data_IF_923866742202
#
_entry.id   IF_923866742202
#
_cell.length_a   1.000
_cell.length_b   1.000
_cell.length_c   1.000
_cell.angle_alpha   90.00
_cell.angle_beta   90.00
_cell.angle_gamma   90.00
#
_symmetry.space_group_name_H-M   'P 1'
#
loop_
_entity.id
_entity.type
_entity.pdbx_description
1 polymer ?
#
# COMPACT_ATOMS: atom_id res chain seq x y z
N UNK A 1 14.03 -1.66 -8.45
CA UNK A 1 13.47 -1.04 -7.07
C UNK A 1 13.91 0.66 -7.38
N UNK A 2 15.06 0.91 -7.20
CA UNK A 2 15.21 1.91 -7.12
C UNK A 2 15.00 3.24 -8.18
N UNK A 3 14.41 2.50 -9.40
CA UNK A 3 13.98 3.34 -10.37
C UNK A 3 12.73 3.40 -10.14
N UNK A 4 12.02 2.57 -9.38
CA UNK A 4 10.36 3.04 -9.36
C UNK A 4 9.91 3.73 -7.94
N UNK A 5 10.69 4.06 -7.03
CA UNK A 5 10.74 4.29 -6.19
C UNK A 5 11.02 6.08 -6.44
N UNK A 6 11.91 6.26 -7.32
CA UNK A 6 11.89 7.42 -8.35
C UNK A 6 10.75 7.74 -9.02
N UNK A 7 10.09 6.88 -9.90
CA UNK A 7 8.84 7.15 -10.28
C UNK A 7 7.67 7.52 -9.25
N UNK A 8 7.77 6.91 -8.21
CA UNK A 8 6.49 7.37 -6.90
C UNK A 8 6.52 8.39 -6.68
N UNK A 9 8.23 8.94 -6.37
CA UNK A 9 8.08 10.68 -5.99
C UNK A 9 7.92 10.96 -7.23
N UNK A 10 7.97 11.30 -8.87
CA UNK A 10 7.49 11.87 -9.32
C UNK A 10 6.07 11.92 -9.75
N UNK A 11 5.67 10.96 -9.22
CA UNK A 11 4.21 11.06 -9.60
C UNK A 11 3.32 11.25 -8.78
N UNK A 12 3.62 11.47 -6.99
CA UNK A 12 3.26 11.87 -6.12
C UNK A 12 3.16 13.05 -6.25
N UNK A 13 4.13 14.03 -6.65
CA UNK A 13 4.89 15.29 -7.02
C UNK A 13 3.79 16.19 -8.15
N UNK A 14 2.94 15.35 -8.80
CA UNK A 14 2.51 15.20 -10.19
C UNK A 14 0.91 14.46 -9.86
N UNK A 15 0.64 14.54 -8.80
CA UNK A 15 -0.46 13.55 -8.53
C UNK A 15 -2.01 14.27 -9.42
N UNK A 16 -1.52 15.16 -9.71
CA UNK A 16 -3.04 16.41 -10.05
C UNK A 16 -2.68 15.47 -11.75
N UNK A 17 -1.69 15.20 -12.51
CA UNK A 17 -1.68 14.06 -13.85
C UNK A 17 -2.36 13.07 -13.37
N UNK A 18 -1.83 12.41 -12.86
CA UNK A 18 -2.18 10.82 -12.43
C UNK A 18 -2.99 10.63 -11.18
N UNK A 19 -4.31 9.69 -11.64
CA UNK A 19 -5.03 9.36 -10.92
C UNK A 19 -4.77 8.20 -9.76
N UNK A 20 -5.94 7.95 -9.10
CA UNK A 20 -5.79 6.96 -7.91
C UNK A 20 -5.59 5.51 -8.07
N UNK A 21 -6.02 5.11 -9.55
CA UNK A 21 -6.06 3.87 -10.08
C UNK A 21 -4.48 3.85 -10.93
N UNK A 22 -4.04 4.82 -11.49
CA UNK A 22 -2.72 5.14 -11.92
C UNK A 22 -1.77 4.25 -10.83
N UNK A 23 -1.95 5.39 -9.62
CA UNK A 23 -0.97 5.79 -8.43
C UNK A 23 -0.83 4.38 -7.86
N UNK A 24 -1.84 3.73 -7.80
CA UNK A 24 -2.27 2.56 -7.00
C UNK A 24 -1.62 0.79 -8.28
N UNK A 25 -1.57 1.13 -8.87
CA UNK A 25 -1.24 0.32 -9.53
C UNK A 25 0.45 0.37 -9.79
N UNK A 26 1.06 1.20 -9.54
CA UNK A 26 2.31 1.73 -9.67
C UNK A 26 2.63 0.66 -8.48
N UNK A 27 2.01 1.32 -7.43
CA UNK A 27 2.31 0.47 -6.13
C UNK A 27 1.97 -0.87 -5.88
N UNK A 28 1.40 -1.41 -6.65
CA UNK A 28 1.08 -2.71 -6.91
C UNK A 28 2.33 -3.65 -7.78
N UNK A 29 3.20 -2.96 -8.55
CA UNK A 29 4.72 -3.14 -9.10
C UNK A 29 5.52 -3.50 -8.33
N UNK A 30 5.54 -2.26 -7.25
CA UNK A 30 6.46 -2.07 -6.40
C UNK A 30 6.41 -3.65 -5.54
N UNK A 31 4.83 -3.71 -4.67
CA UNK A 31 5.26 -5.33 -4.23
C UNK A 31 5.45 -5.99 -5.11
N UNK A 32 4.68 -6.49 -6.03
CA UNK A 32 5.11 -7.27 -6.63
C UNK A 32 6.67 -7.57 -6.85
N UNK A 33 7.30 -6.25 -7.07
CA UNK A 33 8.63 -6.94 -7.16
C UNK A 33 9.59 -7.19 -6.50
N UNK A 34 9.10 -6.66 -5.25
CA UNK A 34 9.43 -6.74 -4.06
C UNK A 34 9.11 -8.83 -3.49
N UNK A 35 7.46 -9.10 -3.77
CA UNK A 35 7.20 -10.67 -3.45
C UNK A 35 8.09 -11.34 -4.36
N UNK A 36 8.25 -11.06 -5.77
CA UNK A 36 9.38 -11.91 -6.49
C UNK A 36 10.69 -12.47 -6.15
N UNK A 37 10.94 -11.18 -5.79
CA UNK A 37 12.55 -11.48 -5.19
C UNK A 37 12.60 -12.30 -3.89
N UNK A 38 11.79 -11.87 -3.37
CA UNK A 38 11.80 -13.01 -1.66
C UNK A 38 11.36 -14.27 -2.49
N UNK A 39 11.17 -14.63 -3.57
CA UNK A 39 9.99 -15.80 -4.09
C UNK A 39 9.58 -16.48 -3.20
N UNK A 40 8.45 -15.53 -2.78
CA UNK A 40 6.99 -15.89 -2.23
C UNK A 40 6.18 -16.11 -2.82
N UNK A 41 5.39 -17.22 -2.87
CA UNK A 41 4.10 -17.63 -3.85
C UNK A 41 3.06 -17.25 -2.76
N UNK A 42 1.86 -16.75 -3.03
CA UNK A 42 0.66 -16.81 -2.45
C UNK A 42 -0.44 -16.92 -3.43
N UNK A 43 -1.43 -17.25 -2.60
CA UNK A 43 -2.76 -17.93 -3.04
C UNK A 43 -3.48 -17.46 -2.21
N UNK A 44 -4.16 -16.72 -3.11
CA UNK A 44 -6.03 -16.16 -2.67
C UNK A 44 -7.17 -16.89 -2.34
N UNK A 45 -7.74 -16.98 -1.58
CA UNK A 45 -8.64 -17.64 -1.75
C UNK A 45 -10.01 -16.98 -0.45
N UNK A 46 -11.25 -16.79 -1.45
CA UNK A 46 -12.38 -16.26 -0.45
C UNK A 46 -12.30 -14.94 -1.53
N UNK A 47 -11.93 -14.35 -2.52
CA UNK A 47 -11.60 -13.15 -2.75
C UNK A 47 -13.10 -12.97 -3.23
N UNK A 48 -14.10 -13.61 -3.82
CA UNK A 48 -15.78 -13.79 -4.09
C UNK A 48 -16.37 -13.39 -3.14
N UNK A 49 -16.09 -13.08 -1.79
CA UNK A 49 -16.38 -12.68 -0.38
C UNK A 49 -15.73 -11.08 -0.53
N UNK A 50 -15.17 -10.44 -1.20
CA UNK A 50 -15.33 -8.98 -1.01
C UNK A 50 -16.65 -8.39 -1.50
N UNK A 51 -16.77 -7.44 -0.84
CA UNK A 51 -18.20 -6.63 -1.03
C UNK A 51 -17.80 -5.88 -2.86
N UNK A 52 -18.85 -5.80 -3.48
CA UNK A 52 -18.88 -5.60 -5.14
C UNK A 52 -18.69 -3.92 -5.18
N UNK A 53 -19.28 -3.39 -4.08
CA UNK A 53 -19.49 -1.70 -4.34
C UNK A 53 -17.79 -1.13 -2.93
N UNK A 54 -17.60 -0.20 -3.41
CA UNK A 54 -16.31 0.19 -2.62
C UNK A 54 -16.68 1.01 -1.15
N UNK A 55 -16.06 1.54 -0.52
CA UNK A 55 -16.29 2.16 0.58
C UNK A 55 -16.13 1.37 1.81
N UNK A 56 -15.51 0.45 1.82
CA UNK A 56 -15.03 -0.72 3.19
C UNK A 56 -13.97 -0.54 3.58
N UNK A 57 -14.18 -1.21 4.70
CA UNK A 57 -12.58 -1.21 5.13
C UNK A 57 -11.86 -2.61 5.63
N UNK A 58 -11.09 -3.29 5.12
CA UNK A 58 -10.77 -4.33 5.74
C UNK A 58 -9.97 -4.67 6.99
N UNK A 59 -10.14 -5.74 7.74
CA UNK A 59 -9.25 -5.96 9.25
C UNK A 59 -8.78 -6.95 8.81
N UNK A 60 -7.02 -6.67 9.08
CA UNK A 60 -6.73 -8.34 8.92
C UNK A 60 -5.69 -8.86 9.84
N UNK A 61 -5.22 -10.11 10.05
CA UNK A 61 -4.61 -10.40 11.30
C UNK A 61 -3.25 -9.88 10.91
N UNK A 62 -2.58 -9.05 11.59
CA UNK A 62 -1.17 -8.87 11.34
C UNK A 62 -0.17 -9.56 11.85
N UNK A 63 0.56 -10.24 11.37
CA UNK A 63 1.81 -10.94 12.08
C UNK A 63 3.25 -10.66 11.43
N UNK A 64 3.26 -9.53 10.45
CA UNK A 64 4.66 -9.14 10.12
C UNK A 64 4.44 -8.39 8.79
N UNK A 65 5.46 -7.96 8.44
CA UNK A 65 5.35 -6.63 7.24
C UNK A 65 5.07 -7.44 5.91
N UNK A 66 5.01 -8.44 5.54
CA UNK A 66 4.34 -9.25 4.78
C UNK A 66 2.70 -9.02 4.48
N UNK A 67 2.41 -8.99 5.43
CA UNK A 67 0.73 -9.26 5.27
C UNK A 67 0.43 -7.89 4.11
N UNK A 68 0.69 -6.90 4.48
CA UNK A 68 0.43 -5.22 3.35
C UNK A 68 0.76 -6.03 1.97
N UNK A 69 1.86 -6.40 2.27
CA UNK A 69 2.29 -6.45 0.59
C UNK A 69 1.83 -7.29 -0.15
N UNK A 70 1.36 -8.56 0.31
CA UNK A 70 0.43 -9.75 0.24
C UNK A 70 -1.03 -9.31 -0.59
N UNK A 71 -1.61 -8.37 0.75
CA UNK A 71 -2.63 -7.35 0.10
C UNK A 71 -3.03 -6.64 -1.20
N UNK A 72 -1.88 -6.15 -0.98
CA UNK A 72 -1.85 -4.81 -1.67
C UNK A 72 -1.40 -5.75 -3.15
N UNK A 73 -0.78 -6.52 -3.06
CA UNK A 73 -0.24 -7.39 -4.81
C UNK A 73 -1.30 -7.94 -5.57
N UNK A 74 -2.55 -8.37 -4.31
CA UNK A 74 -3.62 -9.21 -5.22
C UNK A 74 -5.23 -8.26 -5.02
N UNK A 75 -5.37 -7.15 -4.18
CA UNK A 75 -6.52 -6.37 -4.47
C UNK A 75 -6.32 -5.76 -5.57
N UNK A 76 -8.15 -5.97 -6.08
CA UNK A 76 -8.02 -5.18 -7.36
C UNK A 76 -8.32 -4.00 -7.26
N UNK A 77 -8.82 -3.12 -6.59
CA UNK A 77 -9.80 -2.22 -6.53
C UNK A 77 -8.57 -1.58 -5.57
N UNK A 78 -8.19 0.55 -6.22
CA UNK A 78 -7.72 0.56 -5.25
C UNK A 78 -7.61 0.96 -3.39
N UNK A 79 -6.86 0.83 -2.83
CA UNK A 79 -7.08 0.83 -1.32
C UNK A 79 -6.06 1.60 -0.54
N UNK A 80 -6.50 2.18 0.54
CA UNK A 80 -5.18 2.74 1.14
C UNK A 80 -5.11 2.13 2.32
N UNK A 81 -4.01 2.55 3.10
CA UNK A 81 -3.21 1.73 4.45
C UNK A 81 -3.07 2.77 5.39
N UNK A 82 -3.78 1.89 6.59
CA UNK A 82 -3.27 2.78 7.96
C UNK A 82 -1.97 2.17 8.43
N UNK A 83 -0.82 3.11 8.54
CA UNK A 83 0.43 2.59 8.99
C UNK A 83 0.71 3.66 10.30
N UNK A 84 1.71 2.69 11.02
CA UNK A 84 2.46 3.91 11.93
C UNK A 84 3.61 4.40 11.45
N UNK A 85 3.64 5.49 11.90
CA UNK A 85 4.85 6.41 11.95
C UNK A 85 6.19 5.88 11.53
N UNK A 86 6.82 5.41 12.56
CA UNK A 86 7.73 4.49 12.60
C UNK A 86 8.05 3.61 11.41
N UNK A 87 7.10 2.53 10.99
CA UNK A 87 7.62 1.55 10.10
C UNK A 87 7.28 2.50 8.66
N UNK A 88 6.94 3.72 8.19
CA UNK A 88 6.25 4.28 7.42
C UNK A 88 8.01 5.35 6.82
N UNK A 89 8.79 5.32 7.56
CA UNK A 89 9.96 6.52 6.92
C UNK A 89 11.02 5.52 6.50
N UNK A 90 10.80 3.74 6.33
CA UNK A 90 11.14 2.89 5.58
C UNK A 90 11.43 3.75 4.06
N UNK A 91 12.90 3.56 3.57
CA UNK A 91 13.15 3.58 2.28
C UNK A 91 11.75 2.67 1.59
N UNK A 92 11.66 3.24 0.49
CA UNK A 92 10.66 2.56 -0.41
C UNK A 92 9.37 2.46 0.15
N UNK A 93 9.05 2.29 0.92
CA UNK A 93 7.70 2.13 1.66
C UNK A 93 7.05 3.62 1.81
N UNK A 94 8.51 4.75 2.64
CA UNK A 94 7.34 6.22 2.14
C UNK A 94 6.51 6.31 1.04
N UNK A 95 7.51 6.06 0.05
CA UNK A 95 7.23 6.63 -1.32
C UNK A 95 5.71 5.55 -1.69
N UNK A 96 5.41 4.43 -1.41
CA UNK A 96 4.31 3.44 -1.87
C UNK A 96 3.38 4.67 -0.74
N UNK A 97 3.53 4.08 0.35
CA UNK A 97 2.38 5.25 1.24
C UNK A 97 1.64 6.27 0.99
N UNK A 98 3.06 7.12 0.08
CA UNK A 98 2.44 8.71 0.08
C UNK A 98 1.44 8.32 -1.06
N UNK A 99 1.38 7.70 -2.42
CA UNK A 99 1.04 7.17 -3.46
C UNK A 99 -0.53 6.60 -2.69
N UNK A 100 -0.52 5.91 -2.27
CA UNK A 100 -1.54 5.63 -1.98
C UNK A 100 -2.47 6.13 -0.68
N UNK A 101 -2.14 7.56 -0.86
CA UNK A 101 -2.55 8.24 0.53
C UNK A 101 -3.18 7.85 1.60
N UNK A 102 -2.05 6.98 2.20
CA UNK A 102 -1.95 6.52 3.45
C UNK A 102 -1.82 7.30 5.20
N UNK A 103 -2.61 6.64 5.67
CA UNK A 103 -2.76 7.49 7.11
C UNK A 103 -1.61 6.99 7.64
N UNK A 104 -0.74 7.90 8.43
CA UNK A 104 -0.02 7.85 9.39
C UNK A 104 -0.23 8.01 10.99
N UNK A 105 -0.31 6.92 11.61
CA UNK A 105 -0.53 7.07 12.94
C UNK A 105 0.29 6.84 13.25
N UNK A 106 0.51 7.80 14.35
CA UNK A 106 1.14 8.16 16.22
C UNK A 106 0.66 7.46 16.89
N UNK A 107 1.42 6.31 17.19
CA UNK A 107 0.69 5.60 18.79
C UNK A 107 1.13 6.62 20.19
N UNK A 108 1.86 7.20 20.03
CA UNK A 108 2.43 7.82 21.10
C UNK A 108 1.85 9.18 21.16
N UNK A 109 1.15 9.69 20.70
CA UNK A 109 0.35 10.35 20.41
C UNK A 109 -1.10 10.34 19.60
N UNK A 110 -2.09 9.55 20.72
CA UNK A 110 -3.53 9.23 20.09
C UNK A 110 -4.30 10.22 19.57
N UNK A 111 -4.27 11.36 20.43
CA UNK A 111 -5.42 12.55 20.36
C UNK A 111 -4.67 13.36 19.08
N UNK A 112 -3.95 13.19 18.42
CA UNK A 112 -3.84 14.13 17.31
C UNK A 112 -3.42 13.84 16.21
N UNK A 113 -4.41 12.05 15.88
CA UNK A 113 -4.37 11.69 14.39
C UNK A 113 -5.93 11.80 14.08
N UNK A 114 -6.20 12.95 14.37
CA UNK A 114 -7.61 13.01 13.84
C UNK A 114 -7.25 13.83 12.55
#
# INVERSE_FOLDING_TARGET
>A
MLWMVFQAKYYHRHREKYDEVFRYRHVQKMVTYLRKNAKTESVVIGEENLPTEGGYIMYANHQGKYDAIGLLSYHKEPCSVLIEIGSSRVFSTNEAIALLDGIRIDQKRPRQQV
#
